data_IF_984265680350
#
_entry.id   IF_984265680350
#
_cell.length_a   1.000
_cell.length_b   1.000
_cell.length_c   1.000
_cell.angle_alpha   90.00
_cell.angle_beta   90.00
_cell.angle_gamma   90.00
#
_symmetry.space_group_name_H-M   'P 1'
#
loop_
_entity.id
_entity.type
_entity.pdbx_description
1 polymer ?
#
# COMPACT_ATOMS: atom_id res chain seq x y z
N UNK A 1 -54.10 11.12 -13.79
CA UNK A 1 -53.25 10.99 -14.39
C UNK A 1 -51.97 12.32 -13.47
N UNK A 2 -51.24 11.49 -13.22
CA UNK A 2 -49.98 10.44 -13.24
C UNK A 2 -49.20 10.40 -11.79
N UNK A 3 -49.22 9.28 -11.59
CA UNK A 3 -48.21 9.25 -9.90
C UNK A 3 -46.88 9.52 -10.39
N UNK A 4 -46.09 10.21 -10.00
CA UNK A 4 -44.47 9.84 -10.22
C UNK A 4 -43.63 9.58 -9.11
N UNK A 5 -43.37 8.11 -9.09
CA UNK A 5 -42.52 7.47 -8.78
C UNK A 5 -41.34 7.69 -9.12
N UNK A 6 -40.70 8.52 -7.99
CA UNK A 6 -39.24 8.68 -7.90
C UNK A 6 -38.38 7.57 -7.89
N UNK A 7 -37.54 6.64 -8.28
CA UNK A 7 -36.98 5.84 -7.58
C UNK A 7 -36.15 6.11 -6.60
N UNK A 8 -36.30 5.44 -5.85
CA UNK A 8 -35.61 5.26 -4.43
C UNK A 8 -34.22 5.11 -4.94
N UNK A 9 -33.33 6.64 -4.73
CA UNK A 9 -31.26 6.45 -4.07
C UNK A 9 -31.34 4.84 -3.47
N UNK A 10 -30.53 4.22 -3.78
CA UNK A 10 -29.78 3.12 -3.16
C UNK A 10 -28.98 4.32 -2.25
N UNK A 11 -29.42 4.02 -1.60
CA UNK A 11 -28.85 4.84 0.48
C UNK A 11 -27.42 3.69 0.72
N UNK A 12 -26.61 4.42 0.51
CA UNK A 12 -25.29 3.65 0.56
C UNK A 12 -25.41 2.98 1.92
N UNK A 13 -25.76 1.49 2.03
CA UNK A 13 -25.77 1.00 3.66
C UNK A 13 -24.19 0.32 3.23
N UNK A 14 -23.12 1.02 4.51
CA UNK A 14 -22.27 0.36 4.95
C UNK A 14 -22.23 -1.07 5.58
N UNK A 15 -23.28 -1.52 6.17
CA UNK A 15 -23.31 -2.85 6.40
C UNK A 15 -23.84 -4.14 4.98
N UNK A 16 -24.01 -3.61 4.22
CA UNK A 16 -23.85 -4.22 2.95
C UNK A 16 -23.16 -4.63 1.83
N UNK A 17 -21.62 -3.63 2.29
CA UNK A 17 -20.47 -3.50 1.81
C UNK A 17 -19.63 -4.90 2.23
N UNK A 18 -19.59 -5.92 1.22
CA UNK A 18 -19.11 -7.18 1.87
C UNK A 18 -17.28 -6.82 1.90
N UNK A 19 -16.60 -6.74 2.93
CA UNK A 19 -15.47 -6.38 2.89
C UNK A 19 -14.69 -7.47 2.82
N UNK A 20 -13.62 -7.47 1.97
CA UNK A 20 -12.40 -8.50 1.98
C UNK A 20 -11.69 -8.30 2.78
N UNK A 21 -11.34 -8.48 3.95
CA UNK A 21 -10.56 -8.62 5.17
C UNK A 21 -9.81 -10.18 5.29
N UNK A 22 -8.28 -9.74 5.00
CA UNK A 22 -7.63 -10.85 4.68
C UNK A 22 -6.71 -10.83 6.72
N UNK A 23 -7.03 -11.74 7.17
CA UNK A 23 -6.21 -12.15 8.65
C UNK A 23 -4.69 -12.03 7.94
N UNK A 24 -3.66 -11.73 8.62
CA UNK A 24 -1.94 -11.63 8.33
C UNK A 24 -1.33 -11.38 9.69
N UNK A 25 -0.79 -12.77 9.94
CA UNK A 25 0.16 -12.78 11.32
C UNK A 25 1.65 -11.31 11.64
N UNK A 26 1.21 -10.59 12.69
CA UNK A 26 1.98 -9.28 12.84
C UNK A 26 3.03 -10.00 12.77
N UNK A 27 3.53 -10.91 13.19
CA UNK A 27 4.79 -10.77 13.19
C UNK A 27 5.66 -11.42 12.30
N UNK A 28 4.68 -12.02 11.42
CA UNK A 28 5.68 -12.30 9.53
C UNK A 28 5.34 -11.57 8.97
N UNK A 29 4.02 -10.30 8.87
CA UNK A 29 3.93 -9.13 8.25
C UNK A 29 5.58 -8.33 8.36
N UNK A 30 5.52 -7.99 9.82
CA UNK A 30 6.56 -6.88 10.12
C UNK A 30 7.98 -7.48 9.52
N UNK A 31 8.24 -8.73 9.88
CA UNK A 31 9.59 -9.31 9.24
C UNK A 31 9.71 -9.31 8.24
N UNK A 32 8.35 -8.92 7.24
CA UNK A 32 8.72 -8.98 5.84
C UNK A 32 8.52 -7.46 5.30
N UNK A 33 8.16 -6.77 6.04
CA UNK A 33 8.36 -5.50 5.68
C UNK A 33 9.86 -4.71 6.20
N UNK A 34 10.06 -5.01 6.83
CA UNK A 34 11.09 -4.40 7.55
C UNK A 34 12.29 -5.08 6.90
N UNK A 35 12.33 -6.57 6.30
CA UNK A 35 13.05 -7.12 5.24
C UNK A 35 13.49 -5.86 3.99
N UNK A 36 12.37 -6.09 3.29
CA UNK A 36 11.88 -5.44 2.33
C UNK A 36 12.34 -3.42 2.29
N UNK A 37 12.26 -2.88 3.09
CA UNK A 37 13.09 -1.55 3.49
C UNK A 37 14.28 -1.71 3.48
N UNK A 38 15.11 -2.49 4.57
CA UNK A 38 16.25 -2.51 4.99
C UNK A 38 16.91 -3.12 3.68
N UNK A 39 16.73 -3.97 2.44
CA UNK A 39 17.07 -4.12 1.87
C UNK A 39 17.13 -2.82 0.75
N UNK A 40 16.30 -2.78 0.53
CA UNK A 40 15.85 -1.09 -0.64
C UNK A 40 17.20 0.32 0.11
N UNK A 41 16.62 -0.03 1.36
CA UNK A 41 17.70 1.70 1.87
C UNK A 41 19.28 0.43 1.80
N UNK A 42 19.90 -0.02 1.93
CA UNK A 42 21.22 -0.91 1.83
C UNK A 42 21.35 -0.75 0.59
N UNK A 43 20.77 -1.16 -0.43
CA UNK A 43 21.13 -1.32 -2.24
C UNK A 43 20.95 0.41 -2.83
N UNK A 44 19.93 1.01 -2.61
CA UNK A 44 19.51 2.07 -3.38
C UNK A 44 19.66 3.42 -3.11
N UNK A 45 20.20 3.53 -1.37
CA UNK A 45 19.86 4.74 -0.96
C UNK A 45 21.43 4.90 -0.02
N UNK A 46 22.09 4.02 1.17
CA UNK A 46 22.53 3.63 2.40
C UNK A 46 23.86 4.05 1.59
N UNK A 47 24.59 2.87 1.00
CA UNK A 47 25.75 2.26 0.44
C UNK A 47 26.06 3.23 -0.97
N UNK A 48 27.26 3.83 -0.76
CA UNK A 48 27.78 4.03 -2.47
C UNK A 48 28.49 3.22 -2.99
N UNK A 49 28.28 3.49 -4.83
CA UNK A 49 28.84 2.26 -5.75
C UNK A 49 30.25 2.16 -5.19
N UNK A 50 30.78 0.52 -5.09
CA UNK A 50 32.50 0.39 -4.79
C UNK A 50 33.22 0.94 -6.32
N UNK A 51 32.69 1.43 -7.08
CA UNK A 51 33.52 1.67 -8.46
C UNK A 51 33.34 2.83 -8.94
N UNK A 52 32.42 4.13 -8.47
CA UNK A 52 32.98 5.54 -8.11
C UNK A 52 32.43 5.67 -6.64
N UNK A 53 32.44 5.29 -5.92
CA UNK A 53 32.04 6.09 -4.32
C UNK A 53 31.17 6.91 -4.27
N UNK A 54 30.15 7.11 -5.22
CA UNK A 54 29.10 7.78 -5.16
C UNK A 54 27.23 7.62 -4.77
N UNK A 55 27.39 7.82 -3.88
CA UNK A 55 25.78 7.70 -3.61
C UNK A 55 24.60 7.62 -4.51
N UNK A 56 23.40 7.37 -4.70
CA UNK A 56 22.75 7.37 -5.75
C UNK A 56 21.82 8.78 -6.21
N UNK A 57 21.88 9.83 -4.74
CA UNK A 57 21.55 10.98 -5.07
C UNK A 57 22.76 11.58 -5.91
N UNK A 58 23.78 11.36 -5.94
CA UNK A 58 24.78 12.33 -6.22
C UNK A 58 25.07 12.13 -7.47
N UNK A 59 24.52 10.76 -8.22
CA UNK A 59 24.82 10.50 -9.79
C UNK A 59 23.62 11.26 -10.56
N UNK A 60 22.54 11.23 -9.68
CA UNK A 60 21.48 12.32 -10.02
C UNK A 60 21.64 13.99 -10.58
#
# INVERSE_FOLDING_TARGET
MASHRKPSAQTYDPRTVKEHIVETPLNEEMSKSFLEYAYSVIYARALPDARDGLKPVQRR
#
